data_IF_592632595064
#
_entry.id   IF_592632595064
#
_cell.length_a   1.000
_cell.length_b   1.000
_cell.length_c   1.000
_cell.angle_alpha   90.00
_cell.angle_beta   90.00
_cell.angle_gamma   90.00
#
_symmetry.space_group_name_H-M   'P 1'
#
loop_
_entity.id
_entity.type
_entity.pdbx_description
1 polymer ?
#
# COMPACT_ATOMS: atom_id res chain seq x y z
N UNK A 1 -21.69 -17.75 -5.37
CA UNK A 1 -20.74 -16.88 -5.32
C UNK A 1 -19.41 -17.72 -6.09
N UNK A 2 -18.70 -17.86 -6.89
CA UNK A 2 -17.61 -18.94 -6.85
C UNK A 2 -16.38 -17.79 -6.57
N UNK A 3 -15.75 -18.87 -5.97
CA UNK A 3 -14.27 -18.37 -5.26
C UNK A 3 -13.47 -17.44 -6.12
N UNK A 4 -13.18 -17.24 -7.09
CA UNK A 4 -12.68 -17.06 -8.06
C UNK A 4 -13.37 -15.43 -8.26
N UNK A 5 -14.61 -15.38 -8.45
CA UNK A 5 -15.53 -13.79 -8.26
C UNK A 5 -14.89 -13.35 -7.16
N UNK A 6 -15.51 -14.15 -6.01
CA UNK A 6 -15.02 -13.39 -4.71
C UNK A 6 -13.53 -12.60 -4.46
N UNK A 7 -12.76 -13.59 -4.98
CA UNK A 7 -11.14 -13.44 -4.43
C UNK A 7 -11.04 -11.65 -5.70
N UNK A 8 -11.62 -11.80 -6.59
CA UNK A 8 -11.35 -10.75 -7.50
C UNK A 8 -12.16 -9.63 -7.14
N UNK A 9 -13.11 -9.34 -6.21
CA UNK A 9 -13.94 -8.25 -5.97
C UNK A 9 -12.91 -8.11 -4.32
N UNK A 10 -12.75 -8.51 -3.84
CA UNK A 10 -11.98 -8.70 -2.58
C UNK A 10 -10.67 -7.80 -3.03
N UNK A 11 -9.80 -7.58 -4.23
CA UNK A 11 -8.40 -7.63 -4.69
C UNK A 11 -8.65 -6.49 -4.99
N UNK A 12 -9.97 -5.80 -5.63
CA UNK A 12 -10.44 -4.95 -6.28
C UNK A 12 -10.54 -3.29 -5.48
N UNK A 13 -11.15 -4.05 -4.27
CA UNK A 13 -11.49 -3.23 -2.84
C UNK A 13 -10.41 -3.62 -2.65
N UNK A 14 -9.88 -3.87 -2.33
CA UNK A 14 -8.35 -3.31 -1.76
C UNK A 14 -7.45 -2.90 -2.51
N UNK A 15 -7.30 -2.87 -3.61
CA UNK A 15 -6.97 -1.72 -4.35
C UNK A 15 -7.11 -0.57 -4.42
N UNK A 16 -8.44 -0.56 -4.57
CA UNK A 16 -8.96 1.16 -4.56
C UNK A 16 -8.68 1.67 -2.77
N UNK A 17 -8.85 0.80 -1.88
CA UNK A 17 -8.14 1.36 -0.41
C UNK A 17 -6.78 1.83 -0.46
N UNK A 18 -5.58 0.94 -1.16
CA UNK A 18 -4.41 1.32 -1.08
C UNK A 18 -4.08 2.33 -1.72
N UNK A 19 -4.89 3.09 -3.05
CA UNK A 19 -4.45 4.13 -3.63
C UNK A 19 -4.95 5.31 -2.87
N UNK A 20 -6.43 5.13 -1.83
CA UNK A 20 -6.79 6.02 -1.37
C UNK A 20 -5.63 6.46 -0.61
N UNK A 21 -5.17 5.52 0.29
CA UNK A 21 -4.49 5.24 1.52
C UNK A 21 -2.93 6.00 1.00
N UNK A 22 -2.71 5.48 -0.28
CA UNK A 22 -1.44 5.77 -0.77
C UNK A 22 -1.79 7.62 -1.38
N UNK A 23 -2.94 8.22 -1.73
CA UNK A 23 -2.81 9.15 -1.78
C UNK A 23 -2.51 10.39 -0.58
N UNK A 24 -3.20 9.83 0.91
CA UNK A 24 -2.79 10.10 1.90
C UNK A 24 -1.72 10.73 2.24
N UNK A 25 -0.30 9.60 2.07
CA UNK A 25 1.03 10.32 2.22
C UNK A 25 1.08 10.98 1.63
N UNK A 26 0.63 11.58 0.99
CA UNK A 26 1.11 12.89 -0.34
C UNK A 26 0.62 14.46 0.70
N UNK A 27 -0.58 13.92 0.57
CA UNK A 27 -1.81 15.05 1.03
C UNK A 27 -1.61 15.62 2.43
N UNK A 28 -1.27 14.48 3.18
CA UNK A 28 -1.32 14.50 4.96
C UNK A 28 0.25 13.89 5.49
N UNK A 29 1.68 14.29 5.09
CA UNK A 29 2.61 13.35 5.18
C UNK A 29 3.22 13.45 6.61
N UNK A 30 3.02 14.41 7.12
CA UNK A 30 3.02 15.03 8.78
C UNK A 30 2.30 14.69 9.75
N UNK A 31 1.43 13.99 9.47
CA UNK A 31 0.20 13.44 9.96
C UNK A 31 0.59 11.52 10.30
N UNK A 32 1.30 11.10 9.03
CA UNK A 32 1.69 9.69 8.96
C UNK A 32 3.40 9.76 9.57
N UNK A 33 4.40 10.90 9.63
CA UNK A 33 5.62 10.98 10.46
C UNK A 33 5.48 10.56 11.49
N UNK A 34 4.74 10.41 12.37
CA UNK A 34 4.25 9.92 14.03
C UNK A 34 4.66 8.31 13.68
N UNK A 35 4.48 7.67 12.74
CA UNK A 35 4.57 6.38 12.86
C UNK A 35 6.24 5.63 12.28
N UNK A 36 6.99 6.71 11.58
CA UNK A 36 8.21 6.41 11.27
C UNK A 36 9.39 6.66 12.45
N UNK A 37 9.86 5.24 12.42
CA UNK A 37 10.75 5.65 13.74
C UNK A 37 12.04 6.52 13.32
N UNK A 38 11.86 7.29 14.79
CA UNK A 38 12.89 8.35 15.00
C UNK A 38 14.24 7.81 14.83
N UNK A 39 15.00 6.83 14.97
CA UNK A 39 16.14 6.07 14.37
C UNK A 39 16.39 6.01 13.07
N UNK A 40 15.34 6.32 12.12
CA UNK A 40 15.60 5.83 10.72
C UNK A 40 15.88 6.66 9.99
N UNK A 41 17.19 7.44 9.12
CA UNK A 41 17.56 8.22 8.32
C UNK A 41 16.49 8.59 7.57
N UNK A 42 16.04 9.55 6.96
CA UNK A 42 14.92 10.36 6.05
C UNK A 42 13.65 10.83 6.40
N UNK A 43 13.49 10.25 7.71
CA UNK A 43 11.92 10.94 8.00
C UNK A 43 10.75 11.02 6.86
N UNK A 44 9.81 12.40 7.07
CA UNK A 44 9.40 12.20 5.93
C UNK A 44 9.43 11.92 4.36
N UNK A 45 10.11 11.52 4.27
CA UNK A 45 10.98 10.90 2.63
C UNK A 45 10.23 9.48 2.93
N UNK A 46 10.46 8.76 3.84
CA UNK A 46 9.84 7.37 4.18
C UNK A 46 8.16 7.17 4.14
N UNK A 47 7.68 8.53 4.12
CA UNK A 47 6.02 8.36 4.26
C UNK A 47 5.80 8.39 2.74
N UNK A 48 6.54 9.15 2.16
CA UNK A 48 6.30 9.31 0.34
C UNK A 48 6.88 8.26 -0.38
N UNK A 49 7.70 7.50 0.56
CA UNK A 49 7.91 6.39 -0.68
C UNK A 49 7.12 4.87 0.32
N UNK A 50 6.49 5.15 0.97
CA UNK A 50 5.14 4.04 1.36
C UNK A 50 4.16 4.37 0.72
N UNK A 51 3.92 5.85 0.83
CA UNK A 51 2.48 6.09 -0.45
C UNK A 51 2.96 5.66 -1.85
N UNK A 52 3.72 5.69 -2.69
CA UNK A 52 4.36 5.32 -3.55
C UNK A 52 4.26 3.77 -3.74
N UNK A 53 4.38 2.74 -2.64
CA UNK A 53 4.57 1.78 -2.69
C UNK A 53 3.12 0.78 -2.87
N UNK A 54 2.32 1.50 -1.85
CA UNK A 54 0.59 1.52 -2.03
C UNK A 54 -0.10 1.33 -3.00
N UNK A 55 0.62 2.74 -3.89
CA UNK A 55 0.07 3.00 -4.91
C UNK A 55 0.55 1.63 -6.19
N UNK A 56 1.83 1.68 -6.23
CA UNK A 56 2.59 -0.12 -6.86
C UNK A 56 1.81 -1.05 -6.58
N UNK A 57 1.30 -1.39 -5.13
CA UNK A 57 0.66 -2.56 -5.03
C UNK A 57 -0.73 -2.28 -5.38
N UNK A 58 -1.31 -1.24 -5.51
CA UNK A 58 -2.92 -1.34 -6.23
C UNK A 58 -2.66 -1.72 -7.57
N UNK A 59 -1.88 -0.95 -8.34
CA UNK A 59 -1.79 -1.09 -9.72
C UNK A 59 -1.34 -2.87 -10.31
N UNK A 60 -0.75 -3.27 -9.59
CA UNK A 60 -0.49 -4.56 -9.51
C UNK A 60 -1.40 -5.47 -9.33
N UNK A 61 -2.13 -5.20 -8.55
CA UNK A 61 -3.32 -5.63 -8.54
C UNK A 61 -4.30 -5.67 -8.95
N UNK A 62 -4.65 -4.75 -9.81
CA UNK A 62 -5.42 -4.52 -11.11
C UNK A 62 -5.01 -5.00 -12.48
N UNK A 63 -3.92 -4.82 -12.57
CA UNK A 63 -3.16 -5.67 -13.78
C UNK A 63 -3.00 -7.24 -13.07
N UNK A 64 -3.26 -7.61 -12.38
CA UNK A 64 -3.21 -9.09 -12.03
C UNK A 64 -1.16 -9.46 -12.58
N UNK A 65 -0.78 -8.52 -12.25
CA UNK A 65 0.67 -8.70 -12.53
C UNK A 65 1.60 -8.87 -11.09
N UNK A 66 2.31 -9.65 -11.04
CA UNK A 66 3.17 -9.64 -9.50
C UNK A 66 2.48 -9.65 -8.20
N UNK A 67 1.43 -9.73 -8.47
CA UNK A 67 0.05 -10.15 -7.06
C UNK A 67 1.08 -10.79 -6.02
N UNK A 68 1.33 -11.49 -6.35
CA UNK A 68 1.95 -12.24 -5.03
C UNK A 68 3.19 -11.54 -4.18
N UNK A 69 4.30 -11.20 -5.07
CA UNK A 69 5.70 -10.18 -4.58
C UNK A 69 4.68 -8.91 -3.63
N UNK A 70 3.77 -8.19 -4.65
CA UNK A 70 3.40 -6.88 -3.87
C UNK A 70 2.32 -7.13 -3.12
N UNK A 71 1.84 -8.67 -2.86
CA UNK A 71 1.12 -9.08 -1.29
C UNK A 71 1.86 -9.11 -0.46
N UNK A 72 3.28 -9.79 -0.69
CA UNK A 72 4.34 -10.28 0.49
C UNK A 72 4.69 -8.67 0.75
N UNK A 73 5.30 -7.65 -0.03
CA UNK A 73 5.40 -6.33 0.27
C UNK A 73 4.49 -5.85 1.30
N UNK A 74 3.28 -6.00 0.64
CA UNK A 74 2.10 -5.17 1.15
C UNK A 74 2.42 -5.65 3.35
N UNK A 75 2.20 -7.36 2.87
CA UNK A 75 1.97 -7.66 4.38
C UNK A 75 3.18 -7.12 5.25
N UNK A 76 4.44 -7.03 4.20
CA UNK A 76 5.62 -7.14 5.27
C UNK A 76 5.37 -5.32 6.38
N UNK A 77 4.82 -4.45 5.25
CA UNK A 77 4.63 -3.30 5.82
C UNK A 77 3.79 -3.16 6.14
N UNK A 78 2.53 -4.05 6.23
CA UNK A 78 1.61 -3.77 7.18
C UNK A 78 1.68 -4.72 8.78
N UNK A 79 2.71 -5.31 9.02
CA UNK A 79 3.20 -6.15 10.06
C UNK A 79 4.27 -5.27 10.65
N UNK A 80 5.38 -4.70 9.79
CA UNK A 80 6.92 -3.60 10.40
C UNK A 80 6.02 -2.82 11.66
#
# INVERSE_FOLDING_TARGET
MNQHTLSRIAIFLLSIVLIVFGIEHFVHPRNMLIYVPAWIPGGITWVYVVGIACILVAISFIINRLVKITAYLLALLLFS
#
